data_IF_210149566735
#
_entry.id   IF_210149566735
#
_cell.length_a   1.000
_cell.length_b   1.000
_cell.length_c   1.000
_cell.angle_alpha   90.00
_cell.angle_beta   90.00
_cell.angle_gamma   90.00
#
_symmetry.space_group_name_H-M   'P 1'
#
loop_
_entity.id
_entity.type
_entity.pdbx_description
1 polymer ?
#
# COMPACT_ATOMS: atom_id res chain seq x y z
N UNK A 1 -8.53 11.70 -3.88
CA UNK A 1 -7.59 10.67 -4.52
C UNK A 1 -7.72 9.42 -3.33
N UNK A 2 -8.48 8.11 -3.91
CA UNK A 2 -9.00 7.02 -3.19
C UNK A 2 -7.89 5.97 -3.05
N UNK A 3 -6.44 6.32 -3.46
CA UNK A 3 -5.84 5.46 -3.84
C UNK A 3 -5.10 4.29 -2.55
N UNK A 4 -5.08 5.27 -1.60
CA UNK A 4 -4.66 4.64 0.14
C UNK A 4 -5.97 3.54 -0.09
N UNK A 5 -7.34 4.27 0.13
CA UNK A 5 -8.57 3.47 0.32
C UNK A 5 -8.23 2.23 -0.33
N UNK A 6 -8.17 2.21 -1.69
CA UNK A 6 -8.41 1.46 -2.76
C UNK A 6 -7.86 -0.01 -2.04
N UNK A 7 -6.34 0.51 -1.65
CA UNK A 7 -5.30 -0.73 -1.36
C UNK A 7 -5.53 -1.13 -0.17
N UNK A 8 -6.15 -0.65 1.07
CA UNK A 8 -6.96 -1.01 1.94
C UNK A 8 -7.63 -1.89 2.03
N UNK A 9 -8.82 -1.64 1.32
CA UNK A 9 -10.12 -2.29 1.17
C UNK A 9 -9.61 -3.85 -0.23
N UNK A 10 -7.98 -3.93 -0.69
CA UNK A 10 -8.03 -5.00 -1.62
C UNK A 10 -7.63 -5.74 -0.19
N UNK A 11 -6.38 -5.28 0.76
CA UNK A 11 -6.02 -5.95 1.63
C UNK A 11 -7.05 -6.49 2.86
N UNK A 12 -7.68 -5.62 3.16
CA UNK A 12 -8.86 -5.87 3.66
C UNK A 12 -9.68 -7.21 3.07
N UNK A 13 -9.93 -7.46 1.96
CA UNK A 13 -10.36 -8.37 1.06
C UNK A 13 -9.56 -9.30 1.54
N UNK A 14 -8.82 -9.86 0.66
CA UNK A 14 -7.65 -10.67 1.14
C UNK A 14 -7.50 -11.00 2.12
N UNK A 15 -7.38 -10.49 3.21
CA UNK A 15 -7.40 -10.88 4.40
C UNK A 15 -8.80 -11.41 5.32
N UNK A 16 -10.09 -11.16 4.62
CA UNK A 16 -11.31 -11.58 5.04
C UNK A 16 -11.70 -12.85 4.22
N UNK A 17 -11.39 -12.82 2.84
CA UNK A 17 -11.65 -14.15 2.18
C UNK A 17 -10.34 -15.49 2.21
N UNK A 18 -9.32 -14.88 2.92
CA UNK A 18 -7.89 -16.00 3.02
C UNK A 18 -7.61 -16.07 4.63
N UNK A 19 -7.55 -16.88 5.06
CA UNK A 19 -6.78 -16.89 6.24
C UNK A 19 -5.11 -16.36 6.64
N UNK A 20 -4.85 -16.42 5.32
CA UNK A 20 -3.40 -15.45 4.90
C UNK A 20 -2.89 -14.39 5.39
N UNK A 21 -1.93 -14.36 5.77
CA UNK A 21 -1.00 -12.78 6.37
C UNK A 21 -0.91 -12.08 5.28
N UNK A 22 -1.43 -10.87 5.27
CA UNK A 22 -1.60 -9.19 4.99
C UNK A 22 -0.51 -8.47 5.63
N UNK A 23 0.87 -8.06 4.68
CA UNK A 23 1.77 -7.25 5.06
C UNK A 23 2.11 -6.00 4.31
N UNK A 24 1.85 -4.54 5.80
CA UNK A 24 1.28 -3.40 5.18
C UNK A 24 2.31 -2.42 5.62
N UNK A 25 3.07 -1.96 4.92
CA UNK A 25 4.04 -0.97 4.76
C UNK A 25 3.71 0.73 4.84
N UNK A 26 3.20 1.19 6.06
CA UNK A 26 2.71 2.66 5.65
C UNK A 26 3.91 3.10 6.15
N UNK A 27 4.29 4.62 5.63
CA UNK A 27 5.86 5.52 5.73
C UNK A 27 4.96 6.51 5.87
N UNK A 28 3.68 6.97 5.60
CA UNK A 28 3.17 8.11 5.79
C UNK A 28 1.82 8.43 7.04
N UNK A 29 1.10 7.16 7.61
CA UNK A 29 0.02 7.01 8.08
C UNK A 29 0.82 6.39 9.32
N UNK A 30 0.06 6.30 10.81
CA UNK A 30 0.51 5.74 11.53
C UNK A 30 -0.34 3.83 11.70
N UNK A 31 0.08 2.99 12.18
CA UNK A 31 -0.82 1.97 12.39
C UNK A 31 -2.07 2.26 12.99
N UNK A 32 -2.28 3.29 14.00
CA UNK A 32 -3.59 3.28 14.64
C UNK A 32 -4.80 4.20 13.69
N UNK A 33 -3.73 4.87 12.55
CA UNK A 33 -4.63 5.60 11.55
C UNK A 33 -5.05 4.82 10.33
N UNK A 34 -4.30 3.44 10.19
CA UNK A 34 -4.55 3.02 9.18
C UNK A 34 -5.97 1.67 9.57
N UNK A 35 -5.75 1.22 11.17
CA UNK A 35 -7.25 0.80 11.88
C UNK A 35 -7.99 1.40 11.96
N UNK A 36 -8.13 2.99 12.11
CA UNK A 36 -9.52 3.57 11.98
C UNK A 36 -9.77 3.42 10.48
N UNK A 37 -9.36 3.52 9.54
CA UNK A 37 -9.51 3.36 8.04
C UNK A 37 -10.16 2.07 8.07
N UNK A 38 -9.59 0.66 8.87
CA UNK A 38 -10.51 -0.56 8.18
C UNK A 38 -11.55 -0.57 9.47
N UNK A 39 -11.55 0.25 10.52
CA UNK A 39 -13.05 0.00 11.50
C UNK A 39 -14.01 1.25 10.53
N UNK A 40 -13.92 2.05 10.15
CA UNK A 40 -14.68 2.89 9.34
C UNK A 40 -15.49 1.97 7.88
N UNK A 41 -14.11 1.25 6.90
CA UNK A 41 -14.70 0.08 6.39
C UNK A 41 -15.93 -0.54 6.79
N UNK A 42 -15.53 -1.42 7.35
CA UNK A 42 -15.98 -2.91 8.04
C UNK A 42 -17.55 -1.92 8.66
N UNK A 43 -17.48 -1.10 9.25
CA UNK A 43 -18.88 -0.63 10.27
C UNK A 43 -19.38 0.63 9.58
N UNK A 44 -19.21 0.86 8.55
CA UNK A 44 -19.92 1.72 7.71
C UNK A 44 -20.38 3.07 8.62
N UNK A 45 -19.22 3.39 9.08
CA UNK A 45 -19.22 4.68 9.73
C UNK A 45 -18.05 5.85 9.13
N UNK A 46 -18.64 7.03 9.46
CA UNK A 46 -17.63 8.07 8.78
C UNK A 46 -16.35 8.72 8.95
N UNK A 47 -15.30 8.31 8.46
CA UNK A 47 -14.10 8.19 9.13
C UNK A 47 -13.82 9.72 9.63
N UNK A 48 -14.25 10.62 9.34
CA UNK A 48 -14.04 12.01 10.33
C UNK A 48 -14.91 12.13 11.25
N UNK A 49 -16.04 11.51 11.33
CA UNK A 49 -16.62 11.24 12.99
C UNK A 49 -16.28 10.58 13.63
N UNK A 50 -15.60 9.17 13.03
CA UNK A 50 -14.87 8.19 13.68
C UNK A 50 -13.46 9.04 14.77
N UNK A 51 -12.65 9.43 13.59
CA UNK A 51 -11.64 10.94 13.79
C UNK A 51 -11.41 11.73 15.07
N UNK A 52 -12.89 12.29 14.86
CA UNK A 52 -13.42 12.93 15.59
C UNK A 52 -14.07 12.91 17.20
N UNK A 53 -14.08 11.45 17.78
CA UNK A 53 -14.94 10.62 18.37
C UNK A 53 -16.63 11.21 18.17
N UNK A 54 -16.96 11.43 17.55
CA UNK A 54 -18.35 12.22 16.92
C UNK A 54 -19.32 10.63 16.85
N UNK A 55 -18.84 9.82 17.94
CA UNK A 55 -19.78 8.50 17.90
C UNK A 55 -21.41 8.42 18.45
N UNK A 56 -22.74 8.03 17.84
CA UNK A 56 -23.45 7.76 18.39
C UNK A 56 -23.49 6.15 19.16
N UNK A 57 -24.69 6.47 19.84
CA UNK A 57 -24.62 4.83 20.71
C UNK A 57 -24.69 3.83 20.06
N UNK A 58 -25.22 4.04 19.12
CA UNK A 58 -25.91 2.56 17.94
C UNK A 58 -23.98 2.50 16.76
N UNK A 59 -23.35 2.85 17.22
CA UNK A 59 -21.87 2.85 16.38
C UNK A 59 -20.80 2.23 16.81
N UNK A 60 -21.29 2.19 18.09
CA UNK A 60 -20.44 1.05 18.98
C UNK A 60 -20.00 -0.46 19.16
N UNK A 61 -21.69 -0.48 18.33
CA UNK A 61 -21.65 -1.73 18.23
C UNK A 61 -21.38 -2.35 16.97
N UNK A 62 -21.35 -1.50 15.62
CA UNK A 62 -20.21 -1.37 14.70
C UNK A 62 -19.18 -1.87 15.05
N UNK A 63 -18.61 -0.58 15.96
CA UNK A 63 -16.60 -0.83 15.93
C UNK A 63 -16.82 -2.50 16.78
N UNK A 64 -17.46 -2.42 17.51
CA UNK A 64 -17.32 -3.84 18.36
C UNK A 64 -17.13 -5.08 17.64
N UNK A 65 -17.98 -5.27 16.10
CA UNK A 65 -17.94 -6.19 15.13
C UNK A 65 -16.69 -6.10 14.51
N UNK A 66 -16.59 -4.95 14.18
CA UNK A 66 -14.93 -4.63 13.29
C UNK A 66 -13.82 -5.13 13.82
N UNK A 67 -13.42 -4.49 15.39
CA UNK A 67 -12.36 -4.66 15.82
C UNK A 67 -12.27 -6.27 16.01
N UNK A 68 -13.32 -7.17 16.26
CA UNK A 68 -13.66 -8.52 16.09
C UNK A 68 -13.15 -9.16 15.41
N UNK A 69 -13.92 -8.81 13.93
CA UNK A 69 -13.04 -8.97 12.93
C UNK A 69 -11.50 -9.06 12.79
N UNK A 70 -11.18 -7.36 12.85
CA UNK A 70 -10.04 -7.40 12.62
C UNK A 70 -9.11 -7.97 13.56
N UNK A 71 -9.12 -8.34 14.92
CA UNK A 71 -8.50 -9.06 15.61
C UNK A 71 -8.40 -10.52 14.96
N UNK A 72 -9.36 -11.34 14.23
CA UNK A 72 -9.11 -12.25 13.73
C UNK A 72 -8.52 -12.92 12.91
N UNK A 73 -7.91 -11.60 11.97
CA UNK A 73 -7.21 -11.67 10.91
C UNK A 73 -6.23 -11.39 10.90
N UNK A 74 -5.17 -12.00 10.37
CA UNK A 74 -3.14 -11.93 9.99
C UNK A 74 -2.96 -10.71 9.28
N UNK A 75 -3.49 -9.24 9.86
CA UNK A 75 -2.92 -8.48 9.22
C UNK A 75 -1.57 -8.04 9.46
N UNK A 76 -0.65 -7.46 9.55
CA UNK A 76 0.97 -6.66 9.76
C UNK A 76 0.74 -6.03 9.07
N UNK A 77 0.97 -4.98 10.52
CA UNK A 77 1.04 -3.44 10.09
C UNK A 77 2.84 -3.16 10.55
N UNK A 78 3.60 -2.33 10.03
CA UNK A 78 4.66 -1.57 9.87
C UNK A 78 4.88 -0.04 9.57
N UNK A 79 4.30 0.79 10.89
CA UNK A 79 4.36 2.21 10.52
C UNK A 79 6.08 2.95 10.61
N UNK A 80 6.56 2.08 10.01
CA UNK A 80 8.29 3.03 10.44
C UNK A 80 8.28 3.77 8.81
N UNK A 81 9.05 5.31 9.13
CA UNK A 81 8.57 6.10 8.42
C UNK A 81 10.48 5.73 7.53
N UNK A 82 10.26 6.16 6.42
CA UNK A 82 11.10 6.96 5.87
C UNK A 82 12.16 5.29 5.35
N UNK A 83 11.79 4.36 5.27
CA UNK A 83 11.93 2.97 4.77
C UNK A 83 13.24 3.06 3.45
N UNK A 84 14.10 2.19 3.57
CA UNK A 84 15.38 1.62 2.51
C UNK A 84 14.59 1.03 1.68
N UNK A 85 14.90 0.82 0.12
CA UNK A 85 14.13 -0.63 -0.28
C UNK A 85 14.83 -1.56 0.42
N UNK A 86 16.08 -1.45 0.70
CA UNK A 86 17.01 -2.69 1.47
C UNK A 86 16.23 -3.18 3.10
N UNK A 87 15.81 -2.01 3.58
CA UNK A 87 15.58 -2.38 4.91
C UNK A 87 13.67 -3.28 4.86
N UNK A 88 13.21 -2.57 4.04
CA UNK A 88 12.11 -3.15 3.47
C UNK A 88 11.85 -4.62 3.10
N UNK A 89 12.87 -4.69 2.59
CA UNK A 89 13.25 -6.52 1.54
C UNK A 89 13.47 -7.01 2.96
N UNK A 90 14.71 -7.00 3.73
CA UNK A 90 14.81 -7.52 5.41
C UNK A 90 13.84 -7.72 5.72
N UNK A 91 12.66 -6.80 6.39
CA UNK A 91 11.55 -6.91 7.08
C UNK A 91 10.60 -7.56 6.21
N UNK A 92 10.19 -7.69 5.10
CA UNK A 92 9.70 -9.00 4.64
C UNK A 92 9.80 -10.14 4.14
N UNK A 93 11.24 -10.11 4.02
CA UNK A 93 11.81 -12.06 4.44
C UNK A 93 11.53 -12.39 6.07
N UNK A 94 12.01 -11.28 6.54
CA UNK A 94 11.81 -11.86 8.07
C UNK A 94 10.59 -12.27 8.81
N UNK A 95 9.74 -11.39 7.69
CA UNK A 95 8.14 -11.62 8.03
C UNK A 95 7.25 -13.05 7.48
N UNK A 96 8.15 -13.51 6.03
CA UNK A 96 7.78 -14.12 5.39
C UNK A 96 8.16 -15.71 5.77
N UNK A 97 9.55 -15.43 6.88
CA UNK A 97 10.23 -16.86 7.18
C UNK A 97 9.09 -16.90 8.93
N UNK A 98 8.33 -16.17 9.61
CA UNK A 98 7.54 -16.33 10.86
C UNK A 98 6.22 -16.13 10.55
N UNK A 99 5.57 -16.21 9.23
CA UNK A 99 4.72 -16.79 8.67
C UNK A 99 4.46 -17.08 7.19
N UNK A 100 4.08 -18.45 7.52
CA UNK A 100 4.06 -19.78 6.70
C UNK A 100 3.43 -19.30 5.15
N UNK A 101 2.44 -18.22 5.68
CA UNK A 101 0.96 -18.06 4.37
C UNK A 101 0.85 -16.41 3.85
N UNK A 102 2.23 -16.00 3.51
CA UNK A 102 2.41 -14.26 3.38
C UNK A 102 1.10 -14.46 2.25
N UNK A 103 0.47 -13.82 2.04
CA UNK A 103 -0.74 -13.56 0.56
C UNK A 103 -0.13 -11.92 0.12
N UNK A 104 0.51 -11.12 0.02
CA UNK A 104 0.08 -10.17 -0.30
C UNK A 104 0.91 -8.83 0.58
N UNK A 105 1.77 -7.79 -0.05
CA UNK A 105 2.47 -6.92 0.44
C UNK A 105 1.65 -5.95 -0.10
N UNK A 106 1.66 -4.69 0.92
CA UNK A 106 1.00 -3.71 0.45
C UNK A 106 2.33 -2.21 0.94
N UNK A 107 2.84 -1.41 0.14
CA UNK A 107 3.33 -0.39 0.67
C UNK A 107 2.63 1.12 -0.14
N UNK A 108 2.69 2.03 1.14
CA UNK A 108 1.87 3.16 1.33
C UNK A 108 2.94 3.87 1.77
N UNK A 109 3.29 5.16 0.93
CA UNK A 109 3.82 5.00 -0.40
C UNK A 109 5.33 5.23 -0.78
N UNK A 110 5.59 4.75 -2.09
CA UNK A 110 6.87 4.47 -2.57
C UNK A 110 7.79 6.18 -2.19
N UNK A 111 7.16 6.80 -2.74
CA UNK A 111 8.16 8.32 -2.21
C UNK A 111 8.46 9.13 -1.14
N UNK A 112 8.14 7.77 -0.08
CA UNK A 112 8.71 8.27 1.58
C UNK A 112 10.30 7.52 1.48
N UNK A 113 10.29 6.53 0.58
CA UNK A 113 11.53 5.30 0.59
C UNK A 113 12.66 6.59 0.16
N UNK A 114 13.85 6.33 0.77
CA UNK A 114 15.06 6.92 1.09
C UNK A 114 15.95 5.96 -0.05
N UNK A 115 16.97 6.42 -0.92
CA UNK A 115 17.48 5.30 -1.61
C UNK A 115 19.25 6.30 -1.13
N UNK A 116 20.20 5.65 -0.34
CA UNK A 116 21.58 6.25 -0.05
C UNK A 116 22.29 6.40 -0.85
N UNK A 117 22.41 7.59 -1.56
CA UNK A 117 23.13 8.22 -2.71
C UNK A 117 23.01 9.57 -3.57
N UNK A 118 23.46 10.13 -3.48
CA UNK A 118 23.38 11.23 -4.66
C UNK A 118 22.78 11.39 -6.41
N UNK A 119 21.73 10.78 -5.73
CA UNK A 119 21.07 10.68 -6.92
C UNK A 119 19.82 12.60 -7.22
N UNK A 120 20.32 13.21 -7.77
CA UNK A 120 19.76 14.91 -8.11
C UNK A 120 17.91 14.39 -8.99
N UNK A 121 18.02 12.85 -9.44
CA UNK A 121 16.70 12.31 -10.67
C UNK A 121 15.79 11.45 -9.64
N UNK A 122 14.92 12.70 -8.62
CA UNK A 122 14.19 11.82 -8.40
C UNK A 122 13.48 10.70 -9.26
N UNK A 123 13.72 10.93 -10.86
CA UNK A 123 12.63 10.16 -11.43
C UNK A 123 13.61 8.77 -11.29
N UNK A 124 14.94 8.93 -11.40
CA UNK A 124 15.29 7.38 -11.30
C UNK A 124 15.51 6.78 -9.67
N UNK A 125 15.59 7.34 -8.83
CA UNK A 125 15.37 6.49 -7.62
C UNK A 125 13.64 5.92 -7.13
N UNK A 126 12.70 7.25 -7.77
CA UNK A 126 11.06 6.05 -7.59
C UNK A 126 11.39 4.68 -9.01
N UNK A 127 12.22 4.76 -9.99
CA UNK A 127 12.59 3.38 -10.89
C UNK A 127 13.54 2.99 -10.63
N UNK A 128 14.58 3.09 -9.44
CA UNK A 128 15.00 1.86 -8.96
C UNK A 128 14.26 1.22 -7.69
N UNK A 129 13.67 1.76 -6.68
CA UNK A 129 12.65 0.84 -5.59
C UNK A 129 11.73 0.49 -6.55
N UNK A 130 11.29 0.83 -7.63
CA UNK A 130 10.11 0.06 -8.41
C UNK A 130 10.47 -1.14 -8.76
N UNK A 131 12.64 -1.73 -9.43
CA UNK A 131 12.63 -2.28 -9.40
C UNK A 131 13.54 -3.31 -8.24
N UNK A 132 13.70 -2.86 -7.09
CA UNK A 132 13.84 -3.55 -6.05
C UNK A 132 12.56 -4.19 -5.73
N UNK A 133 11.34 -3.65 -5.27
CA UNK A 133 10.13 -4.10 -5.20
C UNK A 133 9.71 -5.28 -5.97
N UNK A 134 9.90 -4.68 -6.96
CA UNK A 134 10.04 -6.39 -8.12
C UNK A 134 10.52 -7.54 -8.41
N UNK A 135 12.26 -7.16 -7.41
CA UNK A 135 12.64 -8.56 -7.22
C UNK A 135 12.45 -8.99 -6.56
N UNK A 136 11.96 -8.25 -5.23
CA UNK A 136 11.27 -8.70 -4.12
C UNK A 136 10.15 -9.57 -4.37
N UNK A 137 9.27 -9.05 -5.17
CA UNK A 137 8.18 -9.57 -5.26
C UNK A 137 7.83 -11.39 -5.73
N UNK A 138 9.21 -11.32 -6.76
CA UNK A 138 9.69 -12.45 -7.26
C UNK A 138 10.21 -13.37 -6.38
N UNK A 139 11.05 -13.04 -5.88
CA UNK A 139 12.00 -13.82 -4.80
C UNK A 139 11.39 -13.96 -3.58
N UNK A 140 10.27 -13.44 -3.17
CA UNK A 140 9.35 -13.85 -1.97
C UNK A 140 7.80 -14.92 -2.64
N UNK A 141 7.97 -15.04 -4.11
CA UNK A 141 6.57 -15.25 -4.47
C UNK A 141 5.48 -14.66 -4.32
N UNK A 142 5.03 -13.44 -3.93
CA UNK A 142 4.10 -12.69 -3.36
C UNK A 142 3.99 -12.10 -4.04
N UNK A 143 2.67 -11.71 -4.47
CA UNK A 143 1.87 -9.89 -5.46
C UNK A 143 2.53 -9.03 -4.06
N UNK A 144 3.03 -7.53 -4.75
CA UNK A 144 2.96 -6.40 -3.90
C UNK A 144 2.52 -5.11 -4.55
N UNK A 145 1.91 -4.74 -4.06
CA UNK A 145 0.87 -3.83 -4.45
C UNK A 145 1.81 -2.62 -3.74
N UNK A 146 2.20 -2.10 -4.98
CA UNK A 146 3.24 -0.46 -4.41
C UNK A 146 2.32 1.26 -4.69
N UNK A 147 1.87 1.79 -3.47
CA UNK A 147 1.49 3.05 -4.33
C UNK A 147 2.53 4.22 -4.39
N UNK A 148 2.25 5.02 -5.70
CA UNK A 148 2.90 5.71 -5.82
C UNK A 148 1.87 6.92 -6.57
N UNK A 149 2.22 8.04 -6.16
CA UNK A 149 1.50 9.62 -6.33
C UNK A 149 2.33 10.46 -7.60
N UNK A 150 1.67 10.53 -8.56
CA UNK A 150 2.06 11.46 -9.45
C UNK A 150 2.39 12.12 -9.15
N UNK A 151 3.47 13.21 -10.20
CA UNK A 151 4.00 14.69 -9.96
C UNK A 151 2.98 15.90 -10.75
N UNK A 152 2.91 16.13 -9.79
CA UNK A 152 1.57 17.49 -10.08
C UNK A 152 1.76 18.61 -11.38
N UNK A 153 2.77 18.02 -11.91
CA UNK A 153 3.09 18.46 -13.11
C UNK A 153 2.03 18.29 -14.46
N UNK A 154 1.30 17.21 -14.54
CA UNK A 154 -0.32 16.63 -15.10
C UNK A 154 -1.24 17.40 -15.00
N UNK A 155 -1.22 18.21 -14.17
CA UNK A 155 -2.51 18.85 -13.00
C UNK A 155 -2.66 20.06 -14.25
N UNK A 156 -1.50 20.97 -14.73
CA UNK A 156 -1.60 21.68 -15.31
C UNK A 156 -1.65 21.46 -16.60
N UNK A 157 -2.29 20.63 -17.56
CA UNK A 157 -2.81 20.30 -18.93
C UNK A 157 -4.05 20.38 -18.66
N UNK A 158 -4.63 20.96 -19.75
CA UNK A 158 -6.28 20.92 -20.07
C UNK A 158 -6.77 19.60 -20.12
N UNK A 159 -6.21 18.79 -20.57
CA UNK A 159 -7.16 17.62 -20.30
C UNK A 159 -6.43 16.30 -19.27
N UNK A 160 -7.31 16.22 -18.34
CA UNK A 160 -6.89 15.23 -17.24
C UNK A 160 -7.36 13.86 -17.55
N UNK A 161 -6.92 13.64 -18.43
CA UNK A 161 -7.07 11.91 -19.00
C UNK A 161 -5.46 11.57 -18.94
N UNK A 162 -5.39 10.22 -18.43
CA UNK A 162 -3.82 9.53 -19.04
C UNK A 162 -4.17 9.47 -19.97
N UNK A 163 -2.81 9.70 -20.89
CA UNK A 163 -2.52 8.94 -22.22
C UNK A 163 -1.37 8.40 -22.52
N UNK A 164 -1.45 7.23 -22.78
CA UNK A 164 -0.43 6.69 -23.62
C UNK A 164 1.19 7.10 -23.69
N UNK A 165 1.09 8.51 -23.79
CA UNK A 165 2.89 9.18 -24.12
C UNK A 165 3.41 9.15 -23.39
N UNK A 166 2.91 9.71 -21.38
CA UNK A 166 3.40 9.03 -20.23
C UNK A 166 4.31 7.99 -19.51
N UNK A 167 3.84 7.23 -20.85
CA UNK A 167 4.53 5.97 -20.42
C UNK A 167 5.81 6.05 -22.00
N UNK A 168 6.19 6.83 -22.23
CA UNK A 168 6.87 6.87 -23.25
C UNK A 168 8.60 6.88 -23.55
N UNK A 169 8.67 8.14 -22.17
CA UNK A 169 10.16 7.86 -21.70
C UNK A 169 10.67 7.11 -20.65
N UNK A 170 9.53 5.88 -20.86
CA UNK A 170 9.63 4.42 -20.09
C UNK A 170 10.40 3.15 -21.35
N UNK A 171 11.24 3.79 -22.25
CA UNK A 171 11.26 2.91 -23.56
C UNK A 171 12.38 1.83 -22.89
N UNK A 172 11.88 0.75 -22.15
CA UNK A 172 12.42 -0.68 -21.87
C UNK A 172 11.58 -1.91 -21.91
N UNK A 173 11.65 -2.61 -22.68
CA UNK A 173 11.19 -4.22 -22.98
C UNK A 173 9.47 -4.22 -22.56
N UNK A 174 8.68 -4.38 -23.57
CA UNK A 174 7.61 -5.09 -23.89
C UNK A 174 7.52 -6.53 -23.00
N UNK A 175 7.86 -6.95 -22.19
CA UNK A 175 7.13 -8.07 -21.27
C UNK A 175 6.04 -8.04 -20.63
N UNK A 176 5.28 -8.93 -21.45
CA UNK A 176 3.67 -9.44 -20.83
C UNK A 176 3.44 -8.90 -19.70
N UNK A 177 2.20 -7.57 -19.23
CA UNK A 177 1.69 -7.45 -17.45
C UNK A 177 1.44 -8.99 -17.45
N UNK A 178 1.91 -9.93 -17.18
CA UNK A 178 0.92 -10.86 -16.31
C UNK A 178 0.90 -10.50 -14.41
N UNK A 179 -0.14 -10.25 -13.84
CA UNK A 179 -0.97 -10.13 -12.92
C UNK A 179 -0.02 -10.02 -11.96
N UNK A 180 1.22 -9.91 -12.11
CA UNK A 180 2.39 -9.61 -10.63
C UNK A 180 2.60 -8.70 -10.55
N UNK A 181 1.87 -7.49 -10.93
CA UNK A 181 2.40 -6.43 -10.51
C UNK A 181 0.85 -5.36 -11.04
N UNK A 182 0.21 -5.30 -9.71
CA UNK A 182 -0.44 -3.67 -9.80
C UNK A 182 0.03 -2.67 -9.30
N UNK A 183 0.81 -1.80 -9.96
CA UNK A 183 0.69 -0.46 -9.56
C UNK A 183 -0.64 0.38 -9.41
N UNK A 184 -1.60 0.99 -9.00
CA UNK A 184 -1.87 1.72 -8.75
C UNK A 184 -2.00 2.90 -9.28
N UNK A 185 -1.71 3.25 -10.52
CA UNK A 185 -1.29 4.69 -11.09
C UNK A 185 -2.42 5.20 -11.20
N UNK A 186 -2.70 6.56 -10.75
CA UNK A 186 -3.99 7.94 -11.36
C UNK A 186 -2.89 9.11 -11.23
#
# INVERSE_FOLDING_TARGET
MGKTALAFNIAENVARETDQTVLIFSMEMSAEQVVRRFISSIANIDLQRLMRGQLQDSDWEGIDKALSILSSKNILLDDTPALSPSELRSRARRIKRETKDLAMIVVDYIGLMQVHGKSDNRVAEISEISRSLKALAKELDVPIVALSQLNRAVESRPNKRPILADLRDSGGNRTRCRCDRLFVQT
#
